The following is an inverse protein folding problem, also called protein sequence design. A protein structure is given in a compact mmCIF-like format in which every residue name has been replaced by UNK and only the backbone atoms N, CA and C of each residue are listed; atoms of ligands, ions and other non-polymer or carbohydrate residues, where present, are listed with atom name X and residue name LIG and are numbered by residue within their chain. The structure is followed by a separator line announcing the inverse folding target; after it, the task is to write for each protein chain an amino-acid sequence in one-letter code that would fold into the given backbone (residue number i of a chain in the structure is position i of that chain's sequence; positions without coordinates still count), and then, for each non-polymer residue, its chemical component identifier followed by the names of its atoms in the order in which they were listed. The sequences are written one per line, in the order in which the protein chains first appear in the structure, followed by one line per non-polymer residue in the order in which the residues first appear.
data_IF_519654849331
#
_entry.id   IF_519654849331
#
_cell.length_a   1.000
_cell.length_b   1.000
_cell.length_c   1.000
_cell.angle_alpha   90.00
_cell.angle_beta   90.00
_cell.angle_gamma   90.00
#
_symmetry.space_group_name_H-M   'P 1'
#
loop_
_entity.id
_entity.type
_entity.pdbx_description
1 polymer ?
#
# COMPACT_ATOMS: atom_id res chain seq x y z
N UNK A 1 3.23 3.96 -1.98
CA UNK A 1 2.79 3.96 -0.78
C UNK A 1 3.40 2.78 0.39
N UNK A 2 3.49 1.61 0.05
CA UNK A 2 4.32 0.63 1.11
C UNK A 2 4.90 1.02 2.09
N UNK A 3 6.20 1.83 1.92
CA UNK A 3 7.06 2.64 2.41
C UNK A 3 6.70 3.03 3.62
N UNK A 4 5.38 4.34 2.77
CA UNK A 4 4.86 5.11 4.14
C UNK A 4 3.82 4.84 4.73
N UNK A 5 3.52 3.67 4.89
CA UNK A 5 2.85 2.48 5.44
C UNK A 5 3.74 2.00 6.67
N UNK A 6 4.83 1.37 5.99
CA UNK A 6 5.85 0.78 7.24
C UNK A 6 6.48 2.03 8.06
N UNK A 7 6.32 3.63 7.81
CA UNK A 7 6.97 4.22 8.46
C UNK A 7 6.05 4.24 9.55
N UNK A 8 4.90 4.85 9.20
CA UNK A 8 3.44 5.18 10.16
C UNK A 8 3.81 4.12 11.16
N UNK A 9 3.54 3.19 10.67
CA UNK A 9 3.65 1.64 11.90
C UNK A 9 5.11 2.05 12.87
N UNK A 10 6.24 2.37 12.26
CA UNK A 10 7.37 2.16 13.45
C UNK A 10 6.78 3.39 13.97
N UNK A 11 6.22 4.07 13.51
CA UNK A 11 6.23 5.89 14.26
C UNK A 11 5.64 5.83 15.34
N UNK A 12 4.74 5.09 15.24
CA UNK A 12 3.02 4.36 16.18
C UNK A 12 3.72 3.54 17.28
N UNK A 13 4.82 2.46 16.71
CA UNK A 13 5.51 1.22 17.96
C UNK A 13 6.29 2.44 19.01
N UNK A 14 7.08 3.32 18.07
CA UNK A 14 8.36 4.15 18.70
C UNK A 14 7.64 5.52 19.58
N UNK A 15 6.20 5.71 19.20
CA UNK A 15 5.32 6.91 20.34
C UNK A 15 5.67 8.06 19.49
N UNK A 16 6.40 8.48 18.37
CA UNK A 16 6.60 9.32 17.98
C UNK A 16 5.42 10.14 17.19
N UNK A 17 5.38 11.32 17.02
CA UNK A 17 4.80 12.02 16.40
C UNK A 17 4.97 12.74 15.12
N UNK A 18 4.44 13.28 13.86
CA UNK A 18 4.80 13.83 13.12
C UNK A 18 4.06 13.92 11.65
N UNK A 19 4.07 14.36 10.55
CA UNK A 19 3.41 14.36 9.47
C UNK A 19 4.52 13.41 8.66
N UNK A 20 4.09 12.26 7.75
CA UNK A 20 4.59 11.61 6.38
C UNK A 20 4.00 12.28 5.25
N UNK A 21 4.81 12.57 4.40
CA UNK A 21 4.84 12.87 3.19
C UNK A 21 5.51 12.14 1.98
N UNK A 22 4.62 11.62 1.11
CA UNK A 22 4.96 11.09 -0.08
C UNK A 22 4.53 11.47 -1.64
N UNK A 23 4.81 11.23 -2.20
CA UNK A 23 4.80 11.40 -3.57
C UNK A 23 4.30 10.67 -4.53
N UNK A 24 2.92 10.65 -5.35
CA UNK A 24 2.16 9.74 -6.69
C UNK A 24 3.01 10.78 -7.39
N UNK A 25 3.57 9.87 -8.32
CA UNK A 25 3.73 11.17 -9.74
C UNK A 25 2.93 10.99 -10.86
N UNK A 26 1.82 9.64 -10.57
CA UNK A 26 0.63 10.02 -11.11
C UNK A 26 -0.33 9.62 -11.23
N UNK A 27 -1.59 9.33 -11.48
CA UNK A 27 -2.82 8.88 -11.17
C UNK A 27 -2.91 7.37 -11.50
N UNK A 28 -3.70 6.76 -10.96
CA UNK A 28 -3.91 4.97 -11.74
C UNK A 28 -4.73 5.21 -12.91
N UNK A 29 -5.58 6.16 -13.37
CA UNK A 29 -6.40 5.97 -14.20
C UNK A 29 -5.71 6.21 -15.78
N UNK A 30 -4.16 6.24 -15.77
CA UNK A 30 -3.55 5.85 -16.94
C UNK A 30 -3.27 4.70 -17.52
N UNK A 31 -3.42 3.22 -15.99
CA UNK A 31 -2.98 2.01 -16.13
C UNK A 31 -4.70 1.40 -16.15
N UNK A 32 -5.40 2.11 -16.65
CA UNK A 32 -6.84 1.14 -16.37
C UNK A 32 -7.16 -0.63 -16.72
N UNK A 33 -6.10 -0.68 -18.35
CA UNK A 33 -5.78 -1.92 -18.97
C UNK A 33 -5.04 -2.89 -18.39
N UNK A 34 -4.13 -2.45 -16.87
CA UNK A 34 -3.25 -2.94 -16.58
C UNK A 34 -3.23 -3.41 -14.82
N UNK A 35 -3.10 -2.87 -13.97
CA UNK A 35 -3.48 -3.24 -12.04
C UNK A 35 -5.02 -3.16 -11.70
N UNK A 36 -5.40 -2.25 -12.73
CA UNK A 36 -7.02 -2.23 -12.56
C UNK A 36 -7.63 -3.46 -12.82
N UNK A 37 -7.26 -4.25 -14.13
CA UNK A 37 -7.58 -5.25 -14.46
C UNK A 37 -7.63 -6.63 -13.54
N UNK A 38 -8.55 -7.31 -13.43
CA UNK A 38 -7.88 -8.68 -12.33
C UNK A 38 -7.24 -9.77 -13.09
N UNK A 39 -7.30 -9.73 -14.27
CA UNK A 39 -6.81 -10.99 -14.86
C UNK A 39 -5.20 -10.70 -15.22
N UNK A 40 -5.16 -8.93 -15.82
CA UNK A 40 -3.74 -8.88 -15.87
C UNK A 40 -3.26 -8.92 -14.57
N UNK A 41 -3.58 -8.49 -13.56
CA UNK A 41 -2.69 -9.12 -11.92
C UNK A 41 -2.31 -10.04 -12.02
N UNK A 42 -3.52 -11.26 -11.83
CA UNK A 42 -3.13 -12.45 -12.02
C UNK A 42 -2.15 -12.82 -12.60
N UNK A 43 -1.74 -12.39 -14.08
CA UNK A 43 -0.87 -12.97 -14.67
C UNK A 43 0.52 -12.31 -14.64
N UNK A 44 0.55 -11.19 -14.12
CA UNK A 44 1.72 -10.38 -14.02
C UNK A 44 2.37 -10.18 -12.98
N UNK A 45 1.71 -10.00 -11.74
CA UNK A 45 1.45 -9.52 -10.61
C UNK A 45 1.48 -11.16 -9.44
N UNK A 46 0.61 -11.34 -9.73
CA UNK A 46 0.17 -13.05 -9.26
C UNK A 46 -0.85 -12.53 -7.81
N UNK A 47 -0.79 -13.22 -6.80
CA UNK A 47 -1.49 -13.19 -5.53
C UNK A 47 -0.99 -12.07 -4.88
N UNK A 48 -2.13 -11.57 -4.51
CA UNK A 48 -1.91 -10.02 -4.09
C UNK A 48 -2.92 -10.34 -2.30
N UNK A 49 -3.05 -11.42 -1.81
CA UNK A 49 -3.32 -11.86 -0.37
C UNK A 49 -2.64 -11.69 0.82
N UNK A 50 -1.22 -11.28 0.54
CA UNK A 50 0.16 -11.47 1.84
C UNK A 50 -0.11 -10.09 1.89
N UNK A 51 -0.16 -8.91 0.52
CA UNK A 51 -0.31 -7.75 0.69
C UNK A 51 -1.49 -7.07 1.32
N UNK A 52 -2.70 -7.44 0.87
CA UNK A 52 -3.87 -7.31 1.28
C UNK A 52 -3.98 -7.60 3.21
N UNK A 53 -3.50 -8.56 3.46
CA UNK A 53 -3.68 -8.81 4.69
C UNK A 53 -2.54 -8.32 5.97
N UNK A 54 -1.16 -8.08 4.97
CA UNK A 54 -0.26 -6.48 5.68
C UNK A 54 -1.10 -4.86 5.80
N UNK A 55 -1.55 -5.19 4.89
CA UNK A 55 -2.12 -3.74 5.00
C UNK A 55 -3.62 -3.53 5.75
N UNK A 56 -4.50 -4.55 6.30
CA UNK A 56 -5.54 -4.82 7.13
C UNK A 56 -4.97 -4.77 8.63
N UNK A 57 -4.07 -5.27 8.53
CA UNK A 57 -3.37 -5.32 9.65
C UNK A 57 -2.71 -4.41 10.76
N UNK A 58 -2.36 -3.55 9.26
CA UNK A 58 -1.90 -2.04 10.11
C UNK A 58 -2.97 -1.14 10.27
N UNK A 59 -4.05 -1.35 9.37
CA UNK A 59 -5.11 -0.22 9.69
C UNK A 59 -6.03 -0.85 10.84
N UNK A 60 -6.29 -2.25 11.73
CA UNK A 60 -6.74 -2.54 12.60
C UNK A 60 -5.37 -2.44 13.87
N UNK A 61 -4.31 -2.22 14.03
CA UNK A 61 -3.53 -2.16 15.03
C UNK A 61 -3.62 -0.70 15.98
N UNK A 62 -4.90 -0.16 15.66
CA UNK A 62 -5.13 1.01 16.91
C UNK A 62 -5.75 0.79 18.13
#
# INVERSE_FOLDING_TARGET
MWGALQLAARMREAGETGAIVTLLCDSGERYLDTYYHPAWVSEHIGDLTPWSAAIAALLTAG
#
